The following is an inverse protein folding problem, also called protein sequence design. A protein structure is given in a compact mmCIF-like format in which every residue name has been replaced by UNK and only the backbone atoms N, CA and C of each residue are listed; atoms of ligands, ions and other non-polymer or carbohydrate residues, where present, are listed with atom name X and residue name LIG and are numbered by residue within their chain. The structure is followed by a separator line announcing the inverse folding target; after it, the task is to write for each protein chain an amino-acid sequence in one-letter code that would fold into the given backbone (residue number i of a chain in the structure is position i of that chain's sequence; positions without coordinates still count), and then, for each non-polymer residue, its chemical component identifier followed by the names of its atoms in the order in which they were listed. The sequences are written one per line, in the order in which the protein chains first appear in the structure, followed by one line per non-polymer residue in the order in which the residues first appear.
data_IF_146560774868
#
_entry.id   IF_146560774868
#
_cell.length_a   1.000
_cell.length_b   1.000
_cell.length_c   1.000
_cell.angle_alpha   90.00
_cell.angle_beta   90.00
_cell.angle_gamma   90.00
#
_symmetry.space_group_name_H-M   'P 1'
#
loop_
_entity.id
_entity.type
_entity.pdbx_description
1 polymer ?
#
# COMPACT_ATOMS: atom_id res chain seq x y z
N UNK A 1 -46.63 -8.06 -6.66
CA UNK A 1 -46.86 -6.65 -6.86
C UNK A 1 -45.28 -6.40 -6.68
N UNK A 2 -44.80 -6.27 -7.89
CA UNK A 2 -43.18 -6.08 -8.42
C UNK A 2 -42.85 -5.12 -7.54
N UNK A 3 -41.67 -4.76 -6.62
CA UNK A 3 -41.76 -3.68 -6.07
C UNK A 3 -40.56 -3.44 -7.07
N UNK A 4 -41.03 -1.35 -7.52
CA UNK A 4 -40.38 -1.18 -8.46
C UNK A 4 -38.89 -0.65 -7.89
N UNK A 5 -38.32 -0.56 -9.23
CA UNK A 5 -37.04 -0.09 -8.86
C UNK A 5 -35.81 -1.38 -7.70
N UNK A 6 -36.51 -2.74 -7.74
CA UNK A 6 -35.89 -3.81 -6.98
C UNK A 6 -34.30 -4.41 -7.99
N UNK A 7 -34.66 -4.35 -9.25
CA UNK A 7 -33.85 -5.38 -10.46
C UNK A 7 -32.71 -3.78 -10.76
N UNK A 8 -32.79 -2.89 -10.10
CA UNK A 8 -32.13 -1.78 -10.86
C UNK A 8 -31.36 -1.52 -9.40
N UNK A 9 -31.54 -1.92 -8.15
CA UNK A 9 -30.94 -1.98 -6.94
C UNK A 9 -29.84 -3.15 -7.07
N UNK A 10 -30.44 -4.66 -7.60
CA UNK A 10 -29.70 -5.69 -7.71
C UNK A 10 -28.78 -5.27 -8.78
N UNK A 11 -28.99 -4.59 -10.02
CA UNK A 11 -27.98 -4.41 -10.92
C UNK A 11 -26.81 -3.28 -10.06
N UNK A 12 -27.23 -2.28 -9.52
CA UNK A 12 -26.04 -1.36 -8.69
C UNK A 12 -25.28 -2.33 -8.18
N UNK A 13 -25.88 -2.64 -7.30
CA UNK A 13 -25.35 -4.17 -6.50
C UNK A 13 -24.26 -5.00 -6.96
N UNK A 14 -24.17 -5.66 -7.86
CA UNK A 14 -23.80 -5.64 -9.05
C UNK A 14 -22.44 -5.13 -9.78
N UNK A 15 -22.93 -3.95 -9.89
CA UNK A 15 -21.47 -2.95 -10.74
C UNK A 15 -20.94 -2.53 -9.29
N UNK A 16 -21.32 -2.59 -8.29
CA UNK A 16 -20.32 -2.15 -6.98
C UNK A 16 -19.28 -3.44 -6.61
N UNK A 17 -19.78 -4.75 -6.74
CA UNK A 17 -19.40 -5.89 -6.42
C UNK A 17 -18.16 -6.13 -7.73
N UNK A 18 -18.87 -5.97 -8.35
CA UNK A 18 -17.76 -6.28 -9.89
C UNK A 18 -16.40 -5.25 -10.19
N UNK A 19 -16.85 -3.92 -9.35
CA UNK A 19 -15.90 -2.83 -9.56
C UNK A 19 -15.52 -2.15 -8.49
N UNK A 20 -16.06 -1.43 -7.65
CA UNK A 20 -15.83 -0.71 -6.83
C UNK A 20 -14.77 -1.86 -5.38
N UNK A 21 -15.63 -3.09 -4.97
CA UNK A 21 -14.98 -3.63 -4.18
C UNK A 21 -13.63 -3.53 -4.12
N UNK A 22 -13.08 -4.57 -5.66
CA UNK A 22 -11.93 -5.13 -6.10
C UNK A 22 -11.30 -4.05 -5.71
N UNK A 23 -11.16 -2.63 -6.48
CA UNK A 23 -10.72 -0.96 -6.46
C UNK A 23 -10.47 -1.09 -5.05
N UNK A 24 -11.42 -0.73 -4.16
CA UNK A 24 -11.29 -0.24 -2.69
C UNK A 24 -10.35 -1.59 -1.70
N UNK A 25 -10.34 -3.17 -2.42
CA UNK A 25 -9.95 -4.22 -1.45
C UNK A 25 -8.35 -3.59 -2.26
N UNK A 26 -7.77 -3.56 -3.29
CA UNK A 26 -6.40 -3.10 -3.53
C UNK A 26 -5.69 -1.26 -2.75
N UNK A 27 -6.93 -0.77 -2.86
CA UNK A 27 -6.09 0.44 -1.78
C UNK A 27 -6.32 0.38 -1.05
N UNK A 28 -7.28 -0.48 0.00
CA UNK A 28 -6.79 -1.12 1.29
C UNK A 28 -5.27 -1.26 2.12
N UNK A 29 -5.18 -2.39 0.85
CA UNK A 29 -3.94 -3.77 0.50
C UNK A 29 -2.45 -2.37 0.72
N UNK A 30 -3.03 -1.50 -0.10
CA UNK A 30 -1.85 -0.39 -0.68
C UNK A 30 -1.65 0.71 0.60
N UNK A 31 -2.73 1.35 1.62
CA UNK A 31 -2.48 1.78 2.09
C UNK A 31 -1.36 0.79 3.68
N UNK A 32 -1.75 -0.41 3.56
CA UNK A 32 -1.36 -1.17 4.79
C UNK A 32 0.16 -0.90 4.57
N UNK A 33 0.55 -1.55 3.14
CA UNK A 33 1.82 -1.63 2.67
C UNK A 33 2.53 -0.17 2.83
N UNK A 34 2.06 0.63 2.60
CA UNK A 34 2.61 2.22 2.86
C UNK A 34 2.40 2.27 4.32
N UNK A 35 2.26 1.83 5.52
CA UNK A 35 1.88 2.11 6.88
C UNK A 35 3.13 1.20 6.95
N UNK A 36 3.22 0.02 6.82
CA UNK A 36 4.17 -0.70 7.27
C UNK A 36 5.39 -0.57 7.01
N UNK A 37 5.73 0.70 5.97
CA UNK A 37 6.92 1.11 5.21
C UNK A 37 7.52 2.28 5.84
N UNK A 38 6.32 3.12 6.03
CA UNK A 38 6.57 4.60 7.43
C UNK A 38 7.02 3.86 8.81
N UNK A 39 6.18 3.02 9.18
CA UNK A 39 6.27 2.14 10.76
C UNK A 39 7.87 1.88 10.71
N UNK A 40 8.31 0.83 10.05
CA UNK A 40 9.45 0.06 9.91
C UNK A 40 10.65 1.14 9.56
N UNK A 41 10.66 2.29 8.55
CA UNK A 41 11.39 3.36 8.40
C UNK A 41 11.70 4.14 9.47
N UNK A 42 10.77 4.02 10.15
CA UNK A 42 10.60 5.14 11.50
C UNK A 42 11.59 4.52 12.58
N UNK A 43 11.19 3.18 12.88
CA UNK A 43 11.23 2.18 14.01
C UNK A 43 13.24 2.17 13.81
N UNK A 44 13.48 1.99 12.31
CA UNK A 44 14.68 1.35 12.27
C UNK A 44 16.17 2.84 12.31
N UNK A 45 15.55 3.75 11.71
CA UNK A 45 15.96 5.31 11.80
C UNK A 45 16.29 5.81 13.37
N UNK A 46 15.56 5.34 13.89
CA UNK A 46 15.46 5.51 16.12
C UNK A 46 16.80 4.75 15.91
N UNK A 47 16.58 3.51 15.82
CA UNK A 47 17.71 2.22 16.44
C UNK A 47 19.57 2.52 15.66
N UNK A 48 19.50 3.42 14.58
CA UNK A 48 20.40 3.49 13.90
C UNK A 48 21.21 4.66 13.57
N UNK A 49 20.43 5.48 14.22
CA UNK A 49 20.47 7.12 14.26
C UNK A 49 20.69 7.50 13.11
N UNK A 50 20.32 6.82 12.19
CA UNK A 50 20.32 7.53 10.46
C UNK A 50 19.27 7.95 10.33
N UNK A 51 19.01 9.16 9.51
CA UNK A 51 17.93 9.94 9.08
C UNK A 51 17.09 9.16 8.40
N UNK A 52 15.50 9.62 8.59
CA UNK A 52 14.54 8.46 8.02
C UNK A 52 14.16 8.63 6.87
N UNK A 53 14.85 9.71 6.18
CA UNK A 53 14.27 9.92 4.58
C UNK A 53 15.46 8.93 3.55
N UNK A 54 16.84 8.45 4.35
CA UNK A 54 17.60 7.51 3.73
C UNK A 54 17.32 6.64 3.84
N UNK A 55 16.39 5.78 5.14
CA UNK A 55 15.98 4.72 5.29
C UNK A 55 14.44 3.74 4.58
N UNK A 56 13.83 4.95 4.20
CA UNK A 56 12.46 5.07 3.38
C UNK A 56 12.92 4.98 1.94
N UNK A 57 14.07 5.73 1.60
CA UNK A 57 14.09 5.70 0.11
C UNK A 57 15.03 4.17 -0.36
N UNK A 58 15.24 3.39 0.89
CA UNK A 58 15.76 2.03 0.66
C UNK A 58 14.74 1.24 0.28
N UNK A 59 13.00 1.37 0.57
CA UNK A 59 12.04 0.55 0.40
C UNK A 59 11.18 1.18 -0.58
N UNK A 60 11.20 -0.28 -1.40
CA UNK A 60 10.10 0.33 -2.91
C UNK A 60 8.95 -0.53 -2.74
N UNK A 61 7.84 0.32 -2.93
CA UNK A 61 6.62 -0.14 -2.93
C UNK A 61 5.99 -0.74 -4.33
N UNK A 62 5.71 -2.12 -4.63
CA UNK A 62 4.93 -2.58 -5.82
C UNK A 62 3.97 -2.90 -5.19
N UNK A 63 2.63 -1.97 -5.87
CA UNK A 63 1.40 -1.50 -5.45
C UNK A 63 0.41 -2.77 -5.81
N UNK A 64 -0.88 -2.96 -5.55
CA UNK A 64 -1.31 -4.01 -5.26
C UNK A 64 -2.55 -3.45 -6.09
N UNK A 65 -3.09 -3.95 -7.35
CA UNK A 65 -4.22 -3.52 -8.68
C UNK A 65 -5.24 -4.17 -8.84
N UNK A 66 -6.51 -3.82 -9.10
CA UNK A 66 -7.69 -4.66 -9.26
C UNK A 66 -7.32 -6.35 -9.86
N UNK A 67 -6.58 -6.20 -10.77
CA UNK A 67 -5.98 -7.27 -11.26
C UNK A 67 -5.14 -8.60 -10.55
N UNK A 68 -4.07 -7.64 -9.71
CA UNK A 68 -2.87 -8.41 -8.82
C UNK A 68 -3.26 -7.62 -7.92
N UNK A 69 -4.12 -8.35 -6.65
CA UNK A 69 -4.33 -7.86 -5.31
C UNK A 69 -3.10 -7.75 -4.28
N UNK A 70 -1.76 -8.28 -4.88
CA UNK A 70 -0.85 -8.34 -4.21
C UNK A 70 -0.14 -7.24 -4.15
N UNK A 71 0.59 -6.73 -2.80
CA UNK A 71 1.26 -5.36 -2.93
C UNK A 71 3.05 -6.18 -2.48
N UNK A 72 4.12 -6.11 -2.95
CA UNK A 72 4.70 -6.23 -2.82
C UNK A 72 6.15 -5.05 -1.82
N UNK A 73 6.55 -5.10 -0.78
CA UNK A 73 7.54 -3.98 -0.75
C UNK A 73 9.03 -5.03 -0.80
N UNK A 74 9.69 -4.02 -1.63
CA UNK A 74 11.22 -4.26 -1.56
C UNK A 74 11.70 -3.79 -1.21
N UNK A 75 12.94 -4.00 -0.26
CA UNK A 75 14.03 -3.21 0.67
C UNK A 75 15.66 -3.62 -0.22
N UNK A 76 16.33 -2.97 -0.39
CA UNK A 76 17.55 -3.10 -0.41
C UNK A 76 18.13 -3.15 0.74
N UNK A 77 19.02 -3.80 0.79
CA UNK A 77 19.52 -4.59 1.92
C UNK A 77 21.31 -4.31 2.16
N UNK A 78 21.70 -3.41 0.83
CA UNK A 78 22.89 -3.31 1.09
C UNK A 78 23.66 -1.86 1.88
N UNK A 79 24.47 -1.98 2.36
CA UNK A 79 24.89 -1.02 2.81
C UNK A 79 24.86 0.75 2.70
N UNK A 80 24.59 1.49 3.89
CA UNK A 80 24.41 2.84 3.53
C UNK A 80 25.72 3.75 2.69
N UNK A 81 25.96 4.26 1.74
CA UNK A 81 27.21 5.01 1.48
C UNK A 81 27.32 6.08 2.47
N UNK A 82 28.54 5.73 3.10
CA UNK A 82 28.78 7.14 4.02
C UNK A 82 28.84 8.00 4.14
N UNK A 83 29.07 8.74 2.65
CA UNK A 83 28.34 10.11 2.28
C UNK A 83 27.29 10.71 2.83
N UNK A 84 26.13 10.00 2.60
CA UNK A 84 24.88 10.18 2.40
C UNK A 84 24.56 10.48 4.09
N UNK A 85 25.67 9.83 5.22
CA UNK A 85 25.07 9.58 6.67
C UNK A 85 25.49 10.99 7.30
N UNK A 86 26.74 12.05 6.61
CA UNK A 86 26.75 13.51 6.81
C UNK A 86 27.61 13.52 8.25
N UNK A 87 28.75 12.59 8.27
CA UNK A 87 29.69 12.28 9.36
C UNK A 87 30.88 12.99 8.77
#
# INVERSE_FOLDING_TARGET
MAIKGLDQAIDNLSRVRKNAIPAASAMAINRVATTAINQSSSQVARETKVRRKLVKERSRLKRATVRNPNARIIVNRGDLPVIKLGI
#
